data_IF_225142141747
#
_entry.id   IF_225142141747
#
_cell.length_a   1.000
_cell.length_b   1.000
_cell.length_c   1.000
_cell.angle_alpha   90.00
_cell.angle_beta   90.00
_cell.angle_gamma   90.00
#
_symmetry.space_group_name_H-M   'P 1'
#
loop_
_entity.id
_entity.type
_entity.pdbx_description
1 polymer ?
#
# COMPACT_ATOMS: atom_id res chain seq x y z
N UNK A 1 4.62 18.33 -17.66
CA UNK A 1 4.40 19.75 -17.24
C UNK A 1 5.19 20.45 -18.31
N UNK A 2 4.82 21.70 -18.40
CA UNK A 2 5.59 22.68 -19.18
C UNK A 2 6.47 23.60 -18.11
N UNK A 3 7.72 23.54 -18.22
CA UNK A 3 8.39 24.06 -17.15
C UNK A 3 8.65 25.65 -17.37
N UNK A 4 8.74 26.48 -16.35
CA UNK A 4 8.96 27.93 -17.00
C UNK A 4 10.68 28.19 -16.90
N UNK A 5 11.48 28.49 -17.51
CA UNK A 5 12.51 29.08 -17.17
C UNK A 5 12.89 29.48 -15.64
N UNK A 6 11.84 30.25 -14.97
CA UNK A 6 11.72 30.54 -13.78
C UNK A 6 11.12 29.27 -12.72
N UNK A 7 10.72 28.40 -13.29
CA UNK A 7 10.86 27.17 -12.60
C UNK A 7 11.86 26.67 -12.55
N UNK A 8 12.72 26.48 -13.66
CA UNK A 8 13.73 25.65 -13.70
C UNK A 8 15.21 25.73 -13.15
N UNK A 9 15.44 27.63 -12.69
CA UNK A 9 16.32 28.67 -12.49
C UNK A 9 15.51 28.47 -10.68
N UNK A 10 14.94 28.22 -10.23
CA UNK A 10 14.49 27.85 -8.85
C UNK A 10 15.15 26.41 -8.65
N UNK A 11 14.42 25.72 -9.31
CA UNK A 11 14.69 23.78 -9.06
C UNK A 11 16.23 23.88 -9.17
N UNK A 12 17.22 24.86 -10.17
CA UNK A 12 18.84 24.26 -9.96
C UNK A 12 19.16 24.83 -8.42
N UNK A 13 18.47 26.12 -8.32
CA UNK A 13 19.24 26.99 -6.94
C UNK A 13 18.99 25.59 -5.83
N UNK A 14 17.49 25.08 -5.67
CA UNK A 14 17.37 24.87 -4.82
C UNK A 14 18.24 23.41 -4.58
N UNK A 15 18.70 22.90 -5.57
CA UNK A 15 19.46 21.43 -6.05
C UNK A 15 20.69 21.56 -5.52
N UNK A 16 21.31 22.96 -6.12
CA UNK A 16 22.78 23.63 -5.47
C UNK A 16 22.92 23.93 -3.79
N UNK A 17 21.60 24.33 -3.45
CA UNK A 17 21.47 24.26 -2.08
C UNK A 17 21.45 22.97 -1.17
N UNK A 18 20.66 21.90 -1.76
CA UNK A 18 20.84 20.72 -1.37
C UNK A 18 22.39 20.28 -1.19
N UNK A 19 22.81 20.31 -2.33
CA UNK A 19 24.51 19.53 -2.46
C UNK A 19 25.38 20.25 -1.51
N UNK A 20 24.79 21.39 -1.38
CA UNK A 20 26.01 21.98 -0.56
C UNK A 20 25.76 21.87 1.60
N UNK A 21 24.47 21.42 1.45
CA UNK A 21 24.45 21.17 2.95
C UNK A 21 24.07 19.78 3.11
N UNK A 22 24.25 18.52 2.11
CA UNK A 22 23.78 17.29 2.12
C UNK A 22 25.34 16.30 1.80
N UNK A 23 25.80 15.90 2.47
CA UNK A 23 27.08 15.15 1.66
C UNK A 23 26.84 13.52 1.94
N UNK A 24 25.76 13.40 3.06
CA UNK A 24 25.45 11.90 3.25
C UNK A 24 24.24 11.38 4.08
N UNK A 25 23.75 10.79 3.20
CA UNK A 25 22.17 10.55 3.43
C UNK A 25 21.86 8.73 3.51
N UNK A 26 21.34 8.32 3.76
CA UNK A 26 20.58 7.03 3.84
C UNK A 26 20.52 6.53 2.35
N UNK A 27 19.72 7.38 1.38
CA UNK A 27 19.02 7.16 0.11
C UNK A 27 19.18 8.71 -0.37
N UNK A 28 19.68 8.38 -1.79
CA UNK A 28 19.58 9.45 -2.54
C UNK A 28 19.14 9.09 -3.76
N UNK A 29 17.67 9.39 -4.12
CA UNK A 29 16.68 9.47 -5.16
C UNK A 29 16.12 10.69 -6.06
N UNK A 30 15.71 10.31 -7.42
CA UNK A 30 14.73 11.23 -8.27
C UNK A 30 13.56 10.79 -8.02
N UNK A 31 12.36 11.30 -7.75
CA UNK A 31 10.93 10.85 -7.96
C UNK A 31 10.78 10.87 -9.38
N UNK A 32 10.16 9.75 -9.41
CA UNK A 32 9.40 9.07 -10.67
C UNK A 32 8.67 8.23 -11.05
N UNK A 33 6.81 8.58 -11.39
CA UNK A 33 5.77 7.90 -11.37
C UNK A 33 5.36 7.24 -9.92
N UNK A 34 5.54 8.33 -8.96
CA UNK A 34 5.35 8.08 -7.50
C UNK A 34 4.16 8.51 -7.38
N UNK A 35 2.87 8.04 -6.75
CA UNK A 35 1.91 7.96 -6.30
C UNK A 35 1.53 7.99 -4.99
N UNK A 36 1.54 9.27 -3.95
CA UNK A 36 1.80 9.11 -2.57
C UNK A 36 0.23 8.25 -1.96
N UNK A 37 -0.72 8.83 -2.62
CA UNK A 37 -1.83 9.31 -2.14
C UNK A 37 -2.75 7.42 -2.75
N UNK A 38 -2.57 6.40 -2.10
CA UNK A 38 -3.01 5.18 -1.86
C UNK A 38 -4.19 4.59 -0.92
N UNK A 39 -5.02 4.15 -1.56
CA UNK A 39 -6.29 3.20 -0.64
C UNK A 39 -6.47 1.87 -1.16
N UNK A 40 -6.66 0.84 -0.19
CA UNK A 40 -7.39 -0.08 -0.34
C UNK A 40 -9.34 0.24 -0.25
N UNK A 41 -9.71 -0.15 -0.99
CA UNK A 41 -11.14 0.35 -1.40
C UNK A 41 -12.12 -1.04 -1.15
N UNK A 42 -12.57 -1.11 -0.23
CA UNK A 42 -13.87 -1.98 0.13
C UNK A 42 -14.91 -1.66 -0.76
N UNK A 43 -15.04 -3.19 -1.12
CA UNK A 43 -16.38 -2.63 -2.40
C UNK A 43 -17.65 -2.95 -1.35
N UNK A 44 -17.14 -3.15 -0.41
CA UNK A 44 -18.12 -3.03 0.46
C UNK A 44 -18.64 -4.85 1.05
N UNK A 45 -20.01 -5.20 1.02
CA UNK A 45 -20.65 -6.16 1.18
C UNK A 45 -19.79 -7.75 0.81
N UNK A 46 -18.96 -7.82 1.60
CA UNK A 46 -18.20 -9.22 1.40
C UNK A 46 -18.93 -10.08 2.66
N UNK A 47 -19.60 -11.56 1.90
CA UNK A 47 -19.62 -11.69 0.88
C UNK A 47 -20.76 -12.19 0.17
N UNK A 48 -21.45 -11.15 -0.24
CA UNK A 48 -22.99 -11.45 -0.30
C UNK A 48 -23.83 -10.31 -0.46
N UNK A 49 -24.16 -10.78 -1.79
CA UNK A 49 -25.71 -10.08 -2.57
C UNK A 49 -24.65 -8.55 -2.89
N UNK A 50 -23.35 -8.34 -3.05
CA UNK A 50 -23.30 -7.21 -3.56
C UNK A 50 -23.55 -7.04 -4.95
N UNK A 51 -23.44 -5.73 -5.09
CA UNK A 51 -23.07 -5.05 -6.54
C UNK A 51 -21.90 -4.92 -6.32
N UNK A 52 -20.76 -4.80 -7.08
CA UNK A 52 -19.97 -3.89 -7.67
C UNK A 52 -20.21 -2.63 -8.28
N UNK A 53 -21.17 -2.67 -9.10
CA UNK A 53 -22.21 -1.38 -9.20
C UNK A 53 -21.92 0.04 -8.41
N UNK A 54 -20.92 0.95 -8.88
CA UNK A 54 -21.53 2.04 -8.02
C UNK A 54 -22.63 3.00 -7.18
N UNK A 55 -22.44 3.33 -6.23
CA UNK A 55 -23.72 3.96 -5.36
C UNK A 55 -23.28 5.42 -5.03
N UNK A 56 -24.50 5.61 -4.70
CA UNK A 56 -24.09 7.29 -4.15
C UNK A 56 -23.40 7.37 -3.14
N UNK A 57 -22.97 6.74 -2.48
CA UNK A 57 -22.21 6.38 -1.31
C UNK A 57 -20.20 6.58 -1.90
N UNK A 58 -20.61 5.83 -2.85
CA UNK A 58 -19.03 5.56 -3.61
C UNK A 58 -18.72 6.76 -4.60
N UNK A 59 -19.66 7.31 -4.93
CA UNK A 59 -19.73 8.56 -6.36
C UNK A 59 -19.11 9.64 -5.16
N UNK A 60 -19.74 10.20 -3.83
CA UNK A 60 -19.26 10.82 -2.90
C UNK A 60 -18.19 10.32 -2.39
N UNK A 61 -17.62 9.18 -1.62
CA UNK A 61 -16.50 9.27 -1.15
C UNK A 61 -15.22 8.88 -2.18
N UNK A 62 -14.85 8.51 -3.61
CA UNK A 62 -14.37 8.33 -4.24
C UNK A 62 -14.34 9.84 -4.96
N UNK A 63 -15.09 11.04 -5.03
CA UNK A 63 -15.00 12.14 -5.31
C UNK A 63 -14.21 12.94 -4.23
N UNK A 64 -14.27 12.59 -2.74
CA UNK A 64 -13.50 13.10 -1.80
C UNK A 64 -12.31 12.74 -1.90
N UNK A 65 -11.78 11.50 -2.05
CA UNK A 65 -10.38 11.02 -1.92
C UNK A 65 -9.73 11.89 -3.43
N UNK A 66 -10.48 11.47 -4.42
CA UNK A 66 -9.56 12.33 -5.52
C UNK A 66 -9.48 14.14 -5.29
N UNK A 67 -10.03 14.70 -4.65
CA UNK A 67 -10.41 16.20 -4.00
C UNK A 67 -9.31 16.46 -2.94
N UNK A 68 -8.90 15.30 -2.25
CA UNK A 68 -7.80 15.26 -1.73
C UNK A 68 -6.61 14.50 -2.10
N UNK A 69 -6.38 14.03 -2.90
CA UNK A 69 -4.88 14.00 -3.61
C UNK A 69 -4.93 12.55 -3.96
N UNK A 70 -5.58 11.25 -3.66
CA UNK A 70 -5.51 10.14 -3.71
C UNK A 70 -5.53 9.98 -5.29
N UNK A 71 -5.10 8.88 -5.82
CA UNK A 71 -4.14 9.33 -7.28
C UNK A 71 -4.59 7.47 -7.66
N UNK A 72 -4.80 6.47 -6.79
CA UNK A 72 -5.06 4.98 -6.69
C UNK A 72 -5.57 4.33 -6.11
N UNK A 73 -6.74 3.36 -6.41
CA UNK A 73 -7.22 2.55 -5.60
C UNK A 73 -6.73 1.16 -5.98
N UNK A 74 -6.83 0.49 -4.79
CA UNK A 74 -6.61 -0.54 -4.68
C UNK A 74 -7.88 -1.75 -4.45
N UNK A 75 -8.66 -2.55 -5.02
CA UNK A 75 -9.61 -3.12 -4.91
C UNK A 75 -9.10 -4.89 -4.70
N UNK A 76 -9.79 -5.05 -3.93
CA UNK A 76 -9.07 -6.21 -3.04
C UNK A 76 -10.14 -7.64 -3.68
N UNK A 77 -10.43 -8.92 -3.24
CA UNK A 77 -10.84 -10.04 -3.52
C UNK A 77 -11.72 -10.02 -3.86
N UNK A 78 -13.35 -8.88 -3.33
CA UNK A 78 -14.55 -8.54 -3.47
C UNK A 78 -14.82 -8.12 -5.19
N UNK A 79 -13.94 -8.28 -6.07
CA UNK A 79 -14.09 -7.93 -7.52
C UNK A 79 -14.66 -9.40 -8.21
N UNK A 80 -13.50 -10.22 -7.59
CA UNK A 80 -13.79 -12.07 -8.27
C UNK A 80 -15.26 -12.09 -7.88
N UNK A 81 -15.31 -12.97 -8.97
CA UNK A 81 -16.65 -14.31 -9.37
C UNK A 81 -17.02 -14.75 -8.79
N UNK A 82 -18.10 -15.68 -8.75
CA UNK A 82 -18.89 -16.71 -8.05
C UNK A 82 -18.49 -17.36 -6.91
N UNK A 83 -17.12 -17.37 -6.67
CA UNK A 83 -16.68 -18.46 -5.42
C UNK A 83 -16.36 -17.07 -3.95
N UNK A 84 -16.10 -15.57 -4.62
CA UNK A 84 -15.63 -14.75 -4.10
C UNK A 84 -14.61 -15.34 -2.83
N UNK A 85 -13.61 -15.94 -3.16
CA UNK A 85 -12.44 -15.91 -2.28
C UNK A 85 -11.55 -15.24 -2.71
N UNK A 86 -10.22 -15.06 -2.21
CA UNK A 86 -9.27 -14.17 -2.41
C UNK A 86 -8.48 -14.89 -4.24
N UNK A 87 -8.64 -13.48 -5.03
CA UNK A 87 -8.41 -13.77 -6.65
C UNK A 87 -7.07 -14.43 -7.28
N UNK A 88 -7.13 -15.28 -6.32
CA UNK A 88 -5.88 -16.36 -6.61
C UNK A 88 -6.27 -17.52 -7.75
N UNK A 89 -7.77 -17.47 -8.00
CA UNK A 89 -8.25 -18.74 -8.58
C UNK A 89 -8.95 -18.08 -9.89
N UNK A 90 -9.30 -16.38 -9.75
CA UNK A 90 -10.43 -16.41 -11.03
C UNK A 90 -10.20 -14.84 -11.19
N UNK A 91 -9.91 -14.73 -12.55
CA UNK A 91 -9.51 -13.48 -12.65
C UNK A 91 -11.13 -12.42 -13.76
N UNK A 92 -12.11 -12.86 -13.46
CA UNK A 92 -13.11 -12.45 -13.26
C UNK A 92 -14.39 -11.77 -12.36
N UNK A 93 -14.62 -11.01 -12.74
CA UNK A 93 -15.55 -10.46 -12.05
C UNK A 93 -17.61 -11.37 -12.15
N UNK A 94 -18.07 -11.01 -10.41
CA UNK A 94 -19.30 -12.09 -10.74
C UNK A 94 -20.15 -10.64 -11.57
N UNK A 95 -19.76 -9.17 -11.68
CA UNK A 95 -20.63 -8.34 -12.09
C UNK A 95 -19.63 -7.64 -12.61
N UNK A 96 -19.61 -8.39 -14.24
CA UNK A 96 -18.85 -7.87 -15.09
C UNK A 96 -18.81 -5.62 -15.68
N UNK A 97 -20.35 -5.61 -15.62
CA UNK A 97 -20.69 -4.26 -16.39
C UNK A 97 -20.76 -3.06 -14.81
N UNK A 98 -20.81 -3.90 -13.93
CA UNK A 98 -20.29 -3.16 -12.40
C UNK A 98 -19.34 -2.70 -12.60
N UNK A 99 -18.20 -3.47 -12.62
CA UNK A 99 -16.92 -3.31 -12.27
C UNK A 99 -16.44 -2.35 -13.07
N UNK A 100 -16.91 -2.14 -14.46
CA UNK A 100 -16.44 -1.53 -15.25
C UNK A 100 -17.29 0.06 -15.18
N UNK A 101 -17.95 -0.12 -14.79
CA UNK A 101 -18.44 1.61 -14.26
C UNK A 101 -18.36 1.71 -12.91
N UNK A 102 -17.38 1.05 -12.04
CA UNK A 102 -16.76 1.57 -10.81
C UNK A 102 -15.44 1.70 -11.58
N UNK A 103 -14.80 1.35 -12.47
CA UNK A 103 -13.61 1.77 -13.07
C UNK A 103 -13.50 3.21 -13.60
N UNK A 104 -15.15 3.21 -14.32
CA UNK A 104 -15.09 4.36 -15.25
C UNK A 104 -15.21 5.56 -14.31
N UNK A 105 -15.83 5.52 -13.41
CA UNK A 105 -16.23 6.05 -11.97
C UNK A 105 -14.84 6.75 -11.94
N UNK A 106 -13.91 5.83 -11.47
CA UNK A 106 -12.34 6.18 -10.59
C UNK A 106 -12.14 6.73 -11.72
N UNK A 107 -11.67 6.30 -12.89
CA UNK A 107 -10.84 7.43 -14.10
C UNK A 107 -11.92 8.77 -14.13
N UNK A 108 -13.44 8.78 -14.20
CA UNK A 108 -13.84 10.31 -14.19
C UNK A 108 -12.85 11.22 -13.02
N UNK A 109 -12.68 10.59 -11.73
CA UNK A 109 -12.18 11.74 -10.72
C UNK A 109 -10.45 11.35 -10.94
N UNK A 110 -10.03 10.58 -12.11
CA UNK A 110 -8.29 10.58 -11.95
C UNK A 110 -7.96 9.66 -11.37
N UNK A 111 -7.83 8.82 -11.06
CA UNK A 111 -7.69 7.89 -10.04
C UNK A 111 -7.94 6.41 -10.28
N UNK A 112 -6.20 6.10 -10.60
CA UNK A 112 -6.15 4.47 -11.26
C UNK A 112 -6.69 3.46 -10.57
N UNK A 113 -6.80 1.93 -10.89
CA UNK A 113 -7.76 1.06 -10.34
C UNK A 113 -6.75 -0.08 -10.47
N UNK A 114 -6.50 -0.75 -9.42
CA UNK A 114 -5.74 -1.86 -9.63
C UNK A 114 -6.46 -3.10 -8.72
N UNK A 115 -6.87 -3.88 -9.80
CA UNK A 115 -7.49 -5.39 -8.97
C UNK A 115 -6.35 -6.13 -8.16
N UNK A 116 -6.91 -6.86 -6.85
CA UNK A 116 -6.41 -7.79 -6.29
C UNK A 116 -6.24 -9.23 -7.22
N UNK A 117 -5.05 -9.58 -6.97
CA UNK A 117 -4.66 -11.03 -7.68
C UNK A 117 -3.54 -12.13 -6.75
N UNK A 118 -3.27 -13.12 -6.78
CA UNK A 118 -2.41 -13.70 -6.05
C UNK A 118 -1.67 -14.66 -7.60
N UNK A 119 -0.43 -14.44 -7.56
CA UNK A 119 0.52 -15.76 -8.57
C UNK A 119 1.17 -16.74 -7.79
N UNK A 120 0.57 -16.79 -6.37
CA UNK A 120 0.98 -17.70 -5.16
C UNK A 120 0.02 -18.73 -4.86
N UNK A 121 -1.13 -18.53 -5.02
CA UNK A 121 -1.98 -19.53 -4.31
C UNK A 121 -3.24 -19.63 -5.37
N UNK A 122 -3.92 -20.61 -4.78
CA UNK A 122 -5.03 -20.98 -5.43
C UNK A 122 -5.96 -21.85 -4.90
N UNK A 123 -7.41 -21.70 -4.82
CA UNK A 123 -8.02 -22.04 -4.49
C UNK A 123 -9.01 -23.72 -4.56
N UNK A 124 -8.58 -24.72 -3.67
CA UNK A 124 -8.61 -26.04 -4.53
C UNK A 124 -10.15 -26.57 -4.85
N UNK A 125 -11.08 -25.68 -4.53
CA UNK A 125 -12.46 -25.95 -4.44
C UNK A 125 -13.17 -25.32 -5.71
N UNK A 126 -11.92 -24.41 -6.41
CA UNK A 126 -12.20 -23.70 -8.25
C UNK A 126 -12.65 -24.85 -8.81
N UNK A 127 -13.22 -24.34 -9.62
CA UNK A 127 -13.73 -25.54 -10.62
C UNK A 127 -12.28 -25.82 -11.92
N UNK A 128 -11.61 -24.62 -12.49
CA UNK A 128 -10.12 -24.90 -13.07
C UNK A 128 -9.45 -24.81 -11.84
N UNK A 129 -9.50 -25.69 -10.82
CA UNK A 129 -8.41 -25.50 -9.84
C UNK A 129 -7.66 -27.67 -11.08
N UNK A 130 -6.48 -27.12 -10.41
CA UNK A 130 -5.56 -28.90 -10.82
C UNK A 130 -4.78 -29.30 -10.57
N UNK A 131 -4.22 -30.00 -9.79
CA UNK A 131 -2.95 -30.60 -8.89
C UNK A 131 -1.81 -30.18 -9.61
N UNK A 132 -1.89 -29.98 -11.19
CA UNK A 132 -0.60 -29.68 -11.77
C UNK A 132 -0.03 -28.07 -11.42
N UNK A 133 -0.87 -27.43 -10.94
CA UNK A 133 -0.73 -25.80 -10.59
C UNK A 133 0.28 -25.90 -9.16
N UNK A 134 0.21 -27.03 -8.68
CA UNK A 134 0.65 -26.97 -6.70
C UNK A 134 2.13 -27.33 -6.90
N UNK A 135 2.48 -26.97 -6.36
CA UNK A 135 4.59 -27.28 -5.68
C UNK A 135 4.06 -28.75 -4.71
N UNK A 136 2.85 -28.50 -3.74
CA UNK A 136 3.36 -29.77 -3.08
C UNK A 136 1.84 -30.15 -3.14
N UNK A 137 1.19 -31.60 -3.23
CA UNK A 137 -0.18 -31.57 -3.00
C UNK A 137 -0.68 -31.56 -1.40
N UNK A 138 0.10 -32.03 -0.91
CA UNK A 138 0.18 -31.77 0.88
C UNK A 138 -0.07 -30.39 1.54
N UNK A 139 0.62 -29.63 0.92
CA UNK A 139 0.80 -28.04 1.02
C UNK A 139 -0.34 -27.16 0.95
N UNK A 140 -1.77 -27.43 1.79
CA UNK A 140 -3.13 -26.57 1.79
C UNK A 140 -2.88 -25.79 3.23
N UNK A 141 -2.92 -24.31 2.69
CA UNK A 141 -3.17 -23.48 3.37
C UNK A 141 -5.02 -23.60 4.03
N UNK A 142 -5.50 -23.18 5.02
CA UNK A 142 -6.33 -23.26 5.70
C UNK A 142 -6.98 -22.10 6.35
N UNK A 143 -7.34 -21.14 5.58
CA UNK A 143 -7.01 -19.38 6.16
C UNK A 143 -8.68 -19.31 6.13
N UNK A 144 -9.20 -19.08 7.28
CA UNK A 144 -10.85 -18.79 7.47
C UNK A 144 -11.64 -19.27 6.92
N UNK A 145 -12.49 -19.81 5.91
CA UNK A 145 -12.93 -20.75 5.01
C UNK A 145 -12.75 -21.15 3.43
N UNK A 146 -11.18 -20.25 3.12
CA UNK A 146 -10.16 -20.50 1.92
C UNK A 146 -9.56 -21.94 2.47
N UNK A 147 -9.34 -22.60 1.16
CA UNK A 147 -8.82 -23.80 0.86
C UNK A 147 -7.15 -23.89 0.02
N UNK A 148 -6.61 -22.60 -0.02
CA UNK A 148 -5.37 -22.36 -0.93
C UNK A 148 -4.44 -24.16 -1.39
N UNK A 149 -3.97 -23.72 -2.04
CA UNK A 149 -3.32 -24.73 -2.51
C UNK A 149 -1.42 -23.71 -3.20
N UNK A 150 -0.81 -24.35 -2.36
CA UNK A 150 0.71 -22.91 -3.09
C UNK A 150 0.48 -23.32 -4.38
N UNK A 151 0.68 -22.68 -5.60
CA UNK A 151 1.40 -22.76 -6.84
C UNK A 151 2.52 -22.91 -7.16
N UNK A 152 3.04 -23.95 -8.07
CA UNK A 152 4.33 -24.10 -8.37
C UNK A 152 4.93 -23.49 -9.53
N UNK A 153 5.68 -22.36 -9.34
CA UNK A 153 5.85 -21.29 -10.50
C UNK A 153 6.93 -21.89 -11.08
N UNK A 154 7.59 -23.08 -11.32
CA UNK A 154 8.11 -23.81 -12.63
C UNK A 154 7.03 -24.70 -13.26
N UNK A 155 5.61 -25.26 -12.51
CA UNK A 155 4.47 -25.52 -13.59
C UNK A 155 4.34 -25.07 -15.03
N UNK A 156 4.19 -25.24 -15.60
CA UNK A 156 3.99 -25.05 -17.17
C UNK A 156 2.33 -24.50 -17.16
N UNK A 157 1.57 -25.65 -16.73
CA UNK A 157 0.62 -25.38 -16.35
C UNK A 157 -0.39 -24.17 -16.15
N UNK A 158 0.39 -24.08 -14.87
CA UNK A 158 -0.07 -22.97 -13.73
C UNK A 158 0.28 -21.62 -14.38
N UNK A 159 1.93 -21.79 -15.30
CA UNK A 159 2.01 -20.45 -15.74
C UNK A 159 1.05 -20.14 -17.73
N UNK A 160 0.77 -21.10 -17.78
CA UNK A 160 0.06 -21.44 -18.59
C UNK A 160 -1.34 -20.35 -18.29
N UNK A 161 -2.10 -21.12 -17.59
CA UNK A 161 -3.46 -20.50 -16.75
C UNK A 161 -2.84 -18.78 -16.15
N UNK A 162 -2.17 -18.62 -15.60
CA UNK A 162 -2.10 -17.81 -15.14
C UNK A 162 -2.03 -16.00 -16.39
N UNK A 163 -1.03 -16.31 -17.36
CA UNK A 163 -1.03 -15.22 -18.33
C UNK A 163 -1.97 -15.51 -19.53
N UNK A 164 -2.75 -16.35 -19.59
CA UNK A 164 -4.10 -16.71 -20.34
C UNK A 164 -4.65 -15.15 -19.67
N UNK A 165 -5.08 -15.82 -18.37
CA UNK A 165 -6.15 -15.01 -17.44
C UNK A 165 -5.67 -13.62 -17.32
N UNK A 166 -4.74 -13.33 -17.05
CA UNK A 166 -3.65 -11.82 -16.88
C UNK A 166 -4.16 -11.31 -18.20
N UNK A 167 -3.70 -11.94 -19.24
CA UNK A 167 -4.07 -10.83 -20.10
C UNK A 167 -5.42 -10.91 -20.73
N UNK A 168 -6.23 -11.57 -20.80
CA UNK A 168 -7.63 -11.66 -20.51
C UNK A 168 -8.61 -10.11 -20.02
N UNK A 169 -8.10 -10.70 -18.65
CA UNK A 169 -8.64 -9.78 -17.30
C UNK A 169 -8.23 -8.25 -17.79
N UNK A 170 -6.70 -8.11 -18.33
CA UNK A 170 -6.35 -6.77 -18.85
C UNK A 170 -6.88 -6.22 -19.81
N UNK A 171 -7.03 -6.96 -20.70
CA UNK A 171 -8.41 -6.74 -21.88
C UNK A 171 -9.94 -6.86 -22.05
N UNK A 172 -10.47 -7.36 -20.86
CA UNK A 172 -11.59 -7.46 -20.36
C UNK A 172 -11.97 -5.60 -19.70
N UNK A 173 -11.19 -5.49 -19.01
CA UNK A 173 -11.07 -4.21 -18.07
C UNK A 173 -9.95 -3.17 -17.92
N UNK A 174 -10.42 -2.12 -17.64
CA UNK A 174 -9.79 -0.99 -18.14
C UNK A 174 -9.06 -0.66 -16.65
N UNK A 175 -8.04 -1.81 -15.98
CA UNK A 175 -7.22 -1.71 -15.33
C UNK A 175 -6.18 -1.33 -15.28
N UNK A 176 -5.80 -0.30 -14.32
CA UNK A 176 -4.11 0.33 -14.46
C UNK A 176 -3.17 -0.17 -14.42
N UNK A 177 -3.71 -1.71 -13.68
CA UNK A 177 -1.93 -2.83 -13.70
C UNK A 177 -2.90 -3.61 -12.77
N UNK A 178 -1.73 -4.20 -11.11
CA UNK A 178 -2.22 -5.21 -10.77
C UNK A 178 -1.79 -4.89 -9.19
N UNK A 179 -2.66 -5.40 -8.44
CA UNK A 179 -1.80 -5.81 -7.20
C UNK A 179 -1.73 -7.64 -7.09
N UNK A 180 -0.17 -7.85 -6.87
CA UNK A 180 -0.19 -8.95 -7.09
C UNK A 180 0.10 -9.72 -5.23
N UNK A 181 -0.19 -10.48 -4.63
CA UNK A 181 -0.86 -10.76 -3.40
C UNK A 181 0.48 -12.42 -3.32
N UNK A 182 1.11 -12.36 -2.22
CA UNK A 182 1.75 -13.50 -1.97
C UNK A 182 2.64 -14.44 -3.16
N UNK A 183 3.18 -13.55 -4.06
CA UNK A 183 4.04 -14.40 -5.30
C UNK A 183 4.84 -15.23 -4.74
N UNK A 184 5.42 -14.50 -3.59
CA UNK A 184 6.98 -15.10 -3.05
C UNK A 184 6.41 -16.45 -2.00
N UNK A 185 5.19 -15.86 -1.54
CA UNK A 185 5.32 -16.68 -0.36
C UNK A 185 5.18 -18.17 -0.52
N UNK A 186 6.20 -19.01 0.26
CA UNK A 186 6.94 -20.51 0.01
C UNK A 186 6.76 -21.21 1.44
N UNK A 187 6.08 -21.94 1.48
CA UNK A 187 5.86 -22.86 2.86
C UNK A 187 6.18 -24.58 3.23
N UNK A 188 6.92 -24.81 3.81
CA UNK A 188 7.70 -26.50 4.04
C UNK A 188 6.23 -27.23 4.33
N UNK A 189 6.65 -28.32 4.45
CA UNK A 189 5.55 -29.30 4.72
C UNK A 189 4.94 -29.43 5.96
N UNK A 190 5.70 -28.58 7.16
CA UNK A 190 4.79 -28.27 8.14
C UNK A 190 4.39 -26.57 8.05
N UNK A 191 4.29 -26.19 6.87
CA UNK A 191 3.56 -24.82 6.83
C UNK A 191 3.83 -23.83 7.41
N UNK A 192 5.88 -23.95 7.32
CA UNK A 192 6.58 -22.75 7.95
C UNK A 192 6.54 -22.03 6.97
N UNK A 193 6.99 -20.59 6.58
CA UNK A 193 7.78 -20.02 5.39
C UNK A 193 8.81 -20.59 5.46
N UNK A 194 9.50 -20.85 3.57
CA UNK A 194 11.11 -20.98 3.75
C UNK A 194 11.09 -20.00 2.31
N UNK A 195 12.64 -20.22 2.02
CA UNK A 195 12.64 -19.66 0.87
C UNK A 195 12.68 -18.37 0.45
N UNK A 196 12.08 -17.86 0.92
CA UNK A 196 11.61 -16.40 0.86
C UNK A 196 13.03 -14.79 0.95
N UNK A 197 14.13 -15.77 1.44
CA UNK A 197 15.24 -14.81 1.41
C UNK A 197 16.22 -16.03 0.45
N UNK A 198 15.53 -16.86 -0.37
CA UNK A 198 16.72 -17.56 -0.79
C UNK A 198 16.07 -17.54 -2.60
N UNK A 199 17.07 -17.54 -3.26
CA UNK A 199 16.88 -17.03 -4.44
C UNK A 199 16.50 -18.20 -5.18
N UNK A 200 15.15 -18.07 -5.89
CA UNK A 200 14.36 -19.00 -6.96
C UNK A 200 14.38 -18.22 -8.05
N UNK A 201 14.74 -19.19 -9.12
CA UNK A 201 14.75 -19.04 -10.71
C UNK A 201 13.61 -18.77 -11.10
N UNK A 202 12.58 -19.60 -10.86
CA UNK A 202 11.42 -19.97 -11.15
C UNK A 202 10.37 -18.77 -10.77
N UNK A 203 10.68 -18.59 -9.54
CA UNK A 203 9.47 -17.03 -8.94
C UNK A 203 9.96 -15.91 -9.37
N UNK A 204 11.27 -15.67 -10.12
CA UNK A 204 11.76 -14.51 -10.81
C UNK A 204 11.53 -14.28 -11.72
N UNK A 205 11.28 -15.64 -12.85
CA UNK A 205 11.33 -15.77 -13.92
C UNK A 205 9.33 -15.15 -14.03
N UNK A 206 8.84 -16.24 -13.31
CA UNK A 206 7.46 -15.88 -13.03
C UNK A 206 6.78 -13.93 -12.98
N UNK A 207 7.77 -13.27 -11.99
CA UNK A 207 7.29 -12.22 -11.66
C UNK A 207 8.10 -11.17 -12.29
N UNK A 208 8.92 -11.54 -13.02
CA UNK A 208 9.59 -10.72 -14.31
C UNK A 208 8.78 -10.69 -15.59
N UNK A 209 8.51 -11.83 -15.69
CA UNK A 209 7.16 -12.10 -16.68
C UNK A 209 5.98 -11.30 -16.34
N UNK A 210 5.28 -11.82 -15.20
CA UNK A 210 4.59 -10.64 -14.75
C UNK A 210 4.46 -9.20 -14.51
N UNK A 211 5.54 -8.91 -14.45
CA UNK A 211 5.73 -7.22 -14.66
C UNK A 211 5.65 -6.85 -15.93
N UNK A 212 6.75 -7.35 -16.84
CA UNK A 212 7.14 -7.40 -17.93
C UNK A 212 5.74 -6.72 -19.08
N UNK A 213 4.73 -7.82 -18.81
CA UNK A 213 3.37 -8.27 -19.75
C UNK A 213 2.64 -6.31 -19.23
N UNK A 214 2.70 -6.36 -18.05
CA UNK A 214 1.59 -5.15 -17.15
C UNK A 214 2.25 -3.76 -17.51
N UNK A 215 3.91 -3.83 -17.39
CA UNK A 215 4.22 -2.60 -17.88
C UNK A 215 4.52 -1.92 -19.77
N UNK A 216 4.91 -3.16 -20.13
CA UNK A 216 5.62 -3.09 -21.75
C UNK A 216 4.00 -3.34 -22.13
N UNK A 217 2.81 -4.43 -22.04
CA UNK A 217 1.60 -4.11 -23.27
C UNK A 217 0.38 -3.61 -22.77
N UNK A 218 0.52 -3.35 -21.19
CA UNK A 218 -0.52 -2.38 -20.78
C UNK A 218 -0.05 -1.23 -19.91
N UNK A 219 0.84 -0.76 -20.23
CA UNK A 219 1.64 0.63 -19.22
C UNK A 219 1.32 0.54 -17.63
N UNK A 220 0.88 -0.55 -17.37
CA UNK A 220 0.02 -0.41 -16.16
C UNK A 220 1.09 -0.36 -15.40
N UNK A 221 0.67 -0.28 -13.61
CA UNK A 221 1.21 -0.72 -12.22
C UNK A 221 1.56 -1.81 -12.15
N UNK A 222 2.39 -2.52 -11.27
CA UNK A 222 3.11 -3.55 -10.21
C UNK A 222 3.06 -3.24 -8.81
N UNK A 223 1.57 -3.94 -7.84
CA UNK A 223 2.61 -3.54 -6.85
C UNK A 223 2.54 -4.79 -6.42
N UNK A 224 3.51 -5.42 -5.49
CA UNK A 224 3.46 -6.43 -4.77
C UNK A 224 3.18 -6.70 -3.67
N UNK A 225 2.98 -7.63 -3.16
CA UNK A 225 2.74 -8.13 -1.63
C UNK A 225 3.67 -9.30 -1.40
N UNK A 226 4.42 -8.55 -0.38
CA UNK A 226 4.98 -9.73 0.11
C UNK A 226 4.63 -9.85 1.78
N UNK A 227 4.05 -11.27 1.99
CA UNK A 227 3.66 -11.64 2.95
C UNK A 227 4.32 -10.90 4.59
N UNK A 228 4.63 -11.36 5.12
CA UNK A 228 5.56 -10.76 6.41
C UNK A 228 6.76 -9.43 6.02
N UNK A 229 7.62 -9.54 6.76
CA UNK A 229 8.67 -8.44 6.81
C UNK A 229 10.35 -9.40 5.74
N UNK A 230 9.70 -9.72 4.97
CA UNK A 230 10.56 -10.70 4.02
C UNK A 230 11.16 -9.89 2.63
N UNK A 231 11.96 -9.73 2.46
CA UNK A 231 12.38 -9.04 1.17
C UNK A 231 12.42 -10.05 -0.78
N UNK A 232 11.78 -9.63 -1.54
CA UNK A 232 12.21 -10.41 -2.97
C UNK A 232 13.31 -10.70 -2.94
N UNK A 233 13.56 -11.85 -3.42
CA UNK A 233 14.97 -11.75 -3.73
C UNK A 233 15.37 -12.20 -5.54
N UNK A 234 15.35 -11.07 -6.25
CA UNK A 234 15.52 -10.63 -7.88
C UNK A 234 16.96 -9.80 -8.04
N UNK A 235 16.88 -10.13 -9.24
CA UNK A 235 18.13 -9.78 -9.86
C UNK A 235 17.22 -8.25 -11.08
N UNK A 236 16.19 -8.62 -11.24
CA UNK A 236 15.45 -8.18 -12.11
C UNK A 236 14.42 -7.18 -11.52
N UNK A 237 13.79 -6.11 -11.70
CA UNK A 237 12.81 -5.13 -11.63
C UNK A 237 11.61 -6.47 -11.69
N UNK A 238 10.93 -6.22 -10.76
CA UNK A 238 9.42 -6.95 -10.73
C UNK A 238 8.21 -6.31 -10.06
N UNK A 239 8.35 -5.14 -9.50
CA UNK A 239 7.16 -4.27 -8.89
C UNK A 239 7.52 -2.72 -9.03
N UNK A 240 6.61 -2.02 -9.09
CA UNK A 240 6.73 -0.91 -9.08
C UNK A 240 6.47 -0.19 -7.20
N UNK A 241 6.09 -0.89 -6.87
CA UNK A 241 5.58 -0.70 -5.18
C UNK A 241 5.60 -2.05 -4.27
N UNK A 242 6.37 -1.72 -3.76
CA UNK A 242 6.33 -2.95 -2.71
C UNK A 242 5.35 -2.25 -1.04
N UNK A 243 4.38 -3.60 -1.20
CA UNK A 243 3.57 -3.41 -0.20
C UNK A 243 4.13 -4.44 0.81
N UNK A 244 3.95 -3.78 2.25
CA UNK A 244 4.09 -4.10 3.20
C UNK A 244 4.05 -3.70 4.78
N UNK A 245 3.83 -4.78 5.83
CA UNK A 245 3.19 -4.35 7.15
C UNK A 245 2.35 -5.06 7.44
N UNK A 246 1.25 -5.88 6.75
CA UNK A 246 0.08 -6.83 7.14
C UNK A 246 0.54 -7.31 8.39
N UNK A 247 1.46 -8.05 8.91
CA UNK A 247 2.33 -8.37 9.99
C UNK A 247 2.51 -7.44 11.37
N UNK A 248 3.01 -6.51 10.68
CA UNK A 248 3.65 -5.34 11.49
C UNK A 248 2.83 -5.24 12.80
N UNK A 249 3.27 -5.35 13.76
CA UNK A 249 2.82 -4.84 15.01
C UNK A 249 3.02 -3.96 15.93
N UNK A 250 4.19 -2.96 15.66
CA UNK A 250 4.69 -1.94 15.81
C UNK A 250 5.56 -1.00 14.83
N UNK A 251 5.66 -0.05 15.58
CA UNK A 251 6.40 1.09 14.56
C UNK A 251 7.70 0.88 14.77
N UNK A 252 8.34 -0.03 15.13
CA UNK A 252 9.50 -0.42 15.12
C UNK A 252 9.79 -1.35 14.07
N UNK A 253 9.04 -2.22 13.45
CA UNK A 253 9.04 -3.32 12.90
C UNK A 253 8.82 -2.31 11.22
N UNK A 254 7.90 -1.84 11.18
CA UNK A 254 7.40 -0.56 10.17
C UNK A 254 9.11 0.05 9.75
N UNK A 255 10.13 0.45 10.96
CA UNK A 255 10.87 1.29 10.48
C UNK A 255 12.24 0.38 10.06
N UNK A 256 12.11 -1.27 9.62
CA UNK A 256 13.03 -1.75 9.39
C UNK A 256 12.51 -1.73 8.19
N UNK A 257 11.39 -1.76 7.64
CA UNK A 257 11.00 -1.67 6.07
C UNK A 257 11.82 -0.64 5.37
N UNK A 258 12.74 0.44 5.99
CA UNK A 258 13.07 2.21 5.45
C UNK A 258 14.00 1.60 4.50
N UNK A 259 14.52 0.36 4.53
CA UNK A 259 15.76 0.10 3.72
C UNK A 259 15.39 -1.23 2.45
N UNK A 260 14.19 -1.32 2.49
CA UNK A 260 13.84 -2.85 1.27
C UNK A 260 13.47 -1.79 0.19
N UNK A 261 12.67 -0.86 -0.28
CA UNK A 261 12.71 -0.34 -1.42
C UNK A 261 12.24 0.96 -1.57
N UNK A 262 12.49 1.83 -2.66
CA UNK A 262 12.46 3.23 -2.89
C UNK A 262 10.57 3.48 -2.56
N UNK A 263 9.88 2.83 -2.97
CA UNK A 263 8.33 2.86 -2.94
C UNK A 263 7.78 1.47 -2.16
N UNK A 264 8.62 1.77 -1.11
CA UNK A 264 7.55 1.11 0.07
C UNK A 264 6.32 1.26 0.31
N UNK A 265 5.34 0.84 0.23
CA UNK A 265 3.82 1.46 1.23
C UNK A 265 3.11 0.64 2.30
N UNK A 266 3.82 1.18 3.47
CA UNK A 266 3.21 0.64 4.60
C UNK A 266 1.54 0.40 4.46
N UNK A 267 1.45 -0.82 5.41
CA UNK A 267 -0.03 -1.09 5.24
C UNK A 267 -0.05 -1.43 6.77
N UNK A 268 -0.01 -1.08 7.89
CA UNK A 268 -0.12 -1.27 9.33
C UNK A 268 -1.86 -1.66 9.53
N UNK A 269 -1.87 -2.47 10.11
CA UNK A 269 -3.52 -2.98 10.63
C UNK A 269 -3.92 -1.30 11.14
N UNK A 270 -5.63 -1.40 11.00
CA UNK A 270 -6.25 -0.16 11.48
C UNK A 270 -6.06 -0.25 12.51
N UNK A 271 -6.53 -0.95 13.40
CA UNK A 271 -6.95 -0.83 14.81
C UNK A 271 -5.54 -0.45 15.78
N UNK A 272 -4.49 -0.91 14.98
CA UNK A 272 -2.95 -0.35 15.63
C UNK A 272 -3.03 1.03 15.26
N UNK A 273 -3.34 1.65 14.19
CA UNK A 273 -3.00 2.80 13.70
C UNK A 273 -3.88 3.84 14.33
N UNK A 274 -5.24 3.48 14.60
CA UNK A 274 -6.06 3.89 15.43
C UNK A 274 -5.95 4.17 16.85
N UNK A 275 -5.70 2.82 17.28
CA UNK A 275 -5.70 2.99 19.23
C UNK A 275 -3.96 3.27 19.70
N UNK A 276 -2.76 3.67 19.09
CA UNK A 276 -1.75 4.30 19.38
C UNK A 276 -1.66 5.21 19.13
N UNK A 277 -2.11 6.11 18.64
CA UNK A 277 -1.89 7.70 18.04
C UNK A 277 -1.00 7.73 16.93
N UNK A 278 -1.68 7.57 15.37
CA UNK A 278 -1.36 7.77 14.41
C UNK A 278 0.01 8.40 14.11
N UNK A 279 -0.20 9.33 14.82
CA UNK A 279 1.19 10.38 14.49
C UNK A 279 2.48 9.48 14.17
N UNK A 280 2.13 8.68 15.57
CA UNK A 280 3.77 7.85 15.29
C UNK A 280 4.01 6.75 14.11
N UNK A 281 3.36 6.46 13.28
CA UNK A 281 3.31 5.42 11.99
C UNK A 281 3.90 6.91 10.95
N UNK A 282 3.41 7.91 10.97
CA UNK A 282 3.30 8.87 9.81
C UNK A 282 4.80 9.06 10.26
N UNK A 283 5.79 9.75 11.31
CA UNK A 283 6.70 9.89 11.83
C UNK A 283 7.47 8.76 11.60
N UNK A 284 7.23 7.75 11.43
CA UNK A 284 8.15 6.41 11.21
C UNK A 284 7.93 6.34 10.06
N UNK A 285 7.34 6.81 9.14
CA UNK A 285 6.49 6.38 7.24
C UNK A 285 7.70 7.62 6.58
N UNK A 286 7.13 8.98 6.58
CA UNK A 286 7.08 10.03 6.05
C UNK A 286 8.51 10.51 5.59
N UNK A 287 9.21 10.60 6.63
CA UNK A 287 10.59 11.19 6.26
C UNK A 287 11.43 9.70 5.32
N UNK A 288 10.70 8.64 5.56
CA UNK A 288 11.64 7.65 4.87
C UNK A 288 10.98 7.64 3.18
N UNK A 289 10.16 8.13 2.63
CA UNK A 289 10.09 8.24 1.55
C UNK A 289 8.36 6.87 1.55
N UNK A 290 8.31 7.00 2.71
CA UNK A 290 6.65 5.89 2.47
C UNK A 290 5.51 6.71 2.87
N UNK A 291 3.94 6.71 2.64
CA UNK A 291 2.97 7.14 2.92
C UNK A 291 1.84 5.64 3.20
N UNK A 292 1.29 5.93 4.42
CA UNK A 292 0.63 4.55 4.84
C UNK A 292 -0.91 4.21 3.85
N UNK A 293 -0.67 3.11 3.36
CA UNK A 293 -1.62 2.84 2.82
C UNK A 293 -3.36 3.05 3.37
N UNK A 294 -4.28 3.54 3.24
CA UNK A 294 -5.19 3.74 3.92
C UNK A 294 -6.54 2.53 3.48
N UNK A 295 -7.26 2.01 4.55
CA UNK A 295 -8.37 1.28 3.97
C UNK A 295 -9.31 1.96 3.77
N UNK A 296 -10.41 2.00 2.99
CA UNK A 296 -11.46 2.71 2.76
C UNK A 296 -12.44 2.33 1.88
N UNK A 297 -13.69 2.73 1.74
CA UNK A 297 -14.65 2.24 1.03
C UNK A 297 -15.86 2.17 1.74
N UNK A 298 -16.74 1.11 0.92
CA UNK A 298 -17.71 1.19 1.58
C UNK A 298 -18.25 0.45 2.92
N UNK A 299 -18.80 0.72 3.89
CA UNK A 299 -18.63 0.40 5.40
C UNK A 299 -18.93 -1.65 5.51
N UNK A 300 -18.65 -1.90 6.41
CA UNK A 300 -18.99 -3.33 6.48
C UNK A 300 -20.54 -3.16 7.01
N UNK A 301 -21.70 -3.82 6.93
CA UNK A 301 -23.04 -3.83 7.95
C UNK A 301 -23.42 -5.66 7.26
N UNK A 302 -23.94 -5.99 8.45
CA UNK A 302 -24.59 -7.29 8.47
C UNK A 302 -24.30 -8.34 8.18
N UNK A 303 -24.58 -9.30 7.24
CA UNK A 303 -24.17 -10.65 7.12
C UNK A 303 -23.10 -10.84 6.13
N UNK A 304 -22.16 -10.18 6.56
CA UNK A 304 -21.29 -10.66 5.29
C UNK A 304 -19.95 -11.40 5.60
N UNK A 305 -19.84 -11.99 6.87
CA UNK A 305 -18.62 -12.60 6.83
C UNK A 305 -18.51 -14.09 5.89
N UNK A 306 -19.18 -14.24 5.37
CA UNK A 306 -19.79 -15.86 4.79
C UNK A 306 -20.07 -15.74 2.79
N UNK A 307 -18.78 -16.16 2.20
CA UNK A 307 -19.16 -16.54 0.97
C UNK A 307 -20.77 -17.60 0.78
N UNK A 308 -21.56 -17.19 -0.50
CA UNK A 308 -22.57 -17.51 -0.84
C UNK A 308 -22.21 -18.87 -1.42
N UNK A 309 -22.62 -20.18 -0.98
CA UNK A 309 -22.18 -21.58 -1.85
C UNK A 309 -20.76 -21.83 -1.34
N UNK A 310 -20.71 -21.27 -0.59
CA UNK A 310 -19.31 -21.88 0.54
C UNK A 310 -19.39 -22.62 1.61
N UNK A 311 -19.05 -24.44 1.37
CA UNK A 311 -19.36 -24.96 2.41
C UNK A 311 -18.02 -24.74 3.18
N UNK A 312 -18.63 -24.58 4.61
CA UNK A 312 -18.15 -24.38 5.77
C UNK A 312 -17.62 -25.46 6.16
N UNK A 313 -16.05 -25.37 6.69
CA UNK A 313 -15.24 -26.70 7.62
C UNK A 313 -15.88 -26.21 8.87
N UNK A 314 -16.21 -27.16 9.91
CA UNK A 314 -15.98 -27.48 11.24
C UNK A 314 -14.81 -27.34 12.22
N UNK A 315 -13.40 -26.51 11.63
CA UNK A 315 -12.58 -25.85 12.21
C UNK A 315 -13.09 -24.57 13.31
N UNK A 316 -11.88 -24.20 13.74
CA UNK A 316 -12.00 -22.83 14.41
C UNK A 316 -12.28 -21.46 13.72
N UNK A 317 -11.67 -21.82 12.48
CA UNK A 317 -12.13 -20.45 11.83
C UNK A 317 -13.52 -20.40 11.35
N UNK A 318 -13.85 -21.70 10.48
CA UNK A 318 -15.54 -21.09 10.32
C UNK A 318 -15.96 -21.28 11.46
N UNK A 319 -16.13 -21.31 12.64
CA UNK A 319 -16.31 -21.18 13.96
C UNK A 319 -16.85 -19.55 14.38
N UNK A 320 -15.25 -19.39 13.95
CA UNK A 320 -15.24 -17.71 14.07
C UNK A 320 -15.97 -16.81 13.31
N UNK A 321 -16.22 -17.52 11.94
CA UNK A 321 -17.37 -16.73 11.13
C UNK A 321 -18.74 -16.51 11.60
N UNK A 322 -18.99 -17.73 11.72
CA UNK A 322 -20.67 -18.18 12.72
C UNK A 322 -20.95 -17.06 13.84
N UNK A 323 -19.86 -16.56 14.50
CA UNK A 323 -19.90 -15.88 16.11
C UNK A 323 -19.55 -13.94 15.11
N UNK A 324 -19.14 -13.84 14.32
CA UNK A 324 -19.31 -12.65 13.51
C UNK A 324 -20.69 -12.55 12.80
N UNK A 325 -21.09 -13.56 12.03
CA UNK A 325 -22.08 -13.54 11.36
C UNK A 325 -23.60 -13.39 12.40
N UNK A 326 -23.60 -14.35 13.54
CA UNK A 326 -24.70 -13.94 14.66
C UNK A 326 -24.59 -12.72 14.83
N UNK A 327 -23.33 -11.80 15.78
CA UNK A 327 -23.05 -11.02 16.05
C UNK A 327 -23.86 -9.72 15.04
N UNK A 328 -23.63 -9.80 13.56
CA UNK A 328 -24.21 -9.22 13.15
C UNK A 328 -25.69 -8.99 12.53
N UNK A 329 -26.40 -10.32 12.89
CA UNK A 329 -27.55 -10.32 13.01
C UNK A 329 -28.21 -9.80 13.80
N UNK A 330 -28.00 -9.88 15.18
CA UNK A 330 -28.55 -9.13 16.77
C UNK A 330 -28.15 -7.71 16.48
N UNK A 331 -26.77 -6.98 15.78
CA UNK A 331 -26.46 -5.44 15.62
C UNK A 331 -26.23 -5.22 14.12
N UNK A 332 -27.25 -5.12 13.62
CA UNK A 332 -27.02 -5.10 12.35
C UNK A 332 -26.82 -3.19 12.30
N UNK A 333 -26.71 -2.48 12.81
CA UNK A 333 -26.41 -1.37 12.58
C UNK A 333 -25.30 -0.98 13.21
N UNK A 334 -24.34 -1.49 13.68
CA UNK A 334 -22.90 -1.61 14.31
C UNK A 334 -23.12 -1.97 15.85
N UNK A 335 -22.03 -1.44 16.85
CA UNK A 335 -20.87 -1.20 16.36
C UNK A 335 -20.20 -2.26 15.53
N UNK A 336 -19.08 -1.75 14.37
CA UNK A 336 -19.39 -2.85 13.41
C UNK A 336 -18.04 -3.67 14.08
N UNK A 337 -17.67 -5.09 13.93
CA UNK A 337 -16.83 -5.62 14.18
C UNK A 337 -15.71 -6.14 13.06
N UNK A 338 -14.41 -6.35 13.38
CA UNK A 338 -13.68 -6.28 11.87
C UNK A 338 -12.72 -7.90 12.09
N UNK A 339 -12.78 -7.97 10.83
CA UNK A 339 -11.62 -8.76 10.05
C UNK A 339 -10.45 -7.96 9.82
N UNK A 340 -9.26 -8.13 9.57
CA UNK A 340 -7.98 -7.22 9.83
C UNK A 340 -8.38 -6.38 8.15
N UNK A 341 -9.14 -6.90 7.28
CA UNK A 341 -9.42 -6.61 6.04
C UNK A 341 -10.48 -6.37 5.39
N UNK A 342 -11.44 -6.28 6.23
CA UNK A 342 -13.28 -5.81 6.27
C UNK A 342 -13.26 -4.44 6.96
N UNK A 343 -12.67 -4.23 7.48
CA UNK A 343 -12.52 -3.51 9.03
C UNK A 343 -12.54 -1.70 8.12
N UNK A 344 -13.49 -1.28 7.53
CA UNK A 344 -13.43 -0.05 7.26
C UNK A 344 -14.40 0.63 8.47
N UNK A 345 -14.06 1.32 9.20
CA UNK A 345 -14.80 1.91 10.05
C UNK A 345 -15.15 3.35 9.35
N UNK A 346 -16.30 3.86 8.94
CA UNK A 346 -16.99 5.29 8.43
C UNK A 346 -16.17 6.34 9.58
N UNK A 347 -14.74 6.02 10.41
CA UNK A 347 -13.24 6.79 10.94
C UNK A 347 -13.35 8.22 10.13
N UNK A 348 -14.45 9.13 10.13
CA UNK A 348 -14.07 10.67 9.32
C UNK A 348 -12.97 11.11 10.40
N UNK A 349 -12.46 11.16 11.34
CA UNK A 349 -11.47 11.74 12.29
C UNK A 349 -9.84 11.56 11.68
N UNK A 350 -9.96 9.51 11.13
CA UNK A 350 -8.64 9.23 11.03
C UNK A 350 -8.46 9.59 9.35
N UNK A 351 -9.67 9.96 8.70
CA UNK A 351 -9.79 10.17 7.18
C UNK A 351 -9.34 11.83 6.65
N UNK A 352 -9.69 12.46 7.90
CA UNK A 352 -9.18 13.92 7.87
C UNK A 352 -7.73 14.08 8.39
N UNK A 353 -7.51 13.46 9.26
CA UNK A 353 -6.09 13.15 9.33
C UNK A 353 -4.83 12.66 8.33
N UNK A 354 -5.36 11.76 7.71
CA UNK A 354 -4.86 11.44 6.88
C UNK A 354 -4.62 11.91 5.65
N UNK A 355 -5.65 12.45 5.03
CA UNK A 355 -5.58 13.62 4.23
C UNK A 355 -4.61 15.31 4.85
N UNK A 356 -4.90 15.21 5.77
CA UNK A 356 -4.15 16.51 6.49
C UNK A 356 -2.37 15.77 5.88
N UNK A 357 -1.84 14.79 6.62
CA UNK A 357 -0.72 14.10 5.83
C UNK A 357 -0.34 14.40 4.78
N UNK A 358 -1.54 14.06 3.59
CA UNK A 358 -1.54 13.80 2.31
C UNK A 358 -0.71 15.23 1.79
N UNK A 359 -1.71 16.28 2.04
CA UNK A 359 -1.59 17.47 1.30
C UNK A 359 -0.11 18.09 1.97
N UNK A 360 0.04 17.75 2.76
CA UNK A 360 1.73 18.05 3.27
C UNK A 360 2.50 17.46 2.67
N UNK A 361 2.59 16.19 2.35
CA UNK A 361 3.76 15.11 1.72
C UNK A 361 3.43 15.01 0.09
N UNK A 362 2.26 15.32 -0.58
CA UNK A 362 2.38 15.16 -1.75
C UNK A 362 2.75 16.16 -2.65
N UNK A 363 3.02 17.14 -2.06
CA UNK A 363 4.38 18.45 -2.90
C UNK A 363 5.36 18.15 -2.62
N UNK A 364 5.85 17.38 -1.78
CA UNK A 364 7.42 17.18 -1.21
C UNK A 364 7.93 16.12 -2.22
N UNK A 365 6.79 15.51 -2.99
CA UNK A 365 7.14 14.15 -3.28
C UNK A 365 6.69 13.86 -4.87
N UNK A 366 6.28 15.15 -5.46
CA UNK A 366 5.92 15.49 -6.75
C UNK A 366 6.70 14.93 -7.67
N UNK A 367 6.25 14.87 -8.59
CA UNK A 367 6.89 14.32 -10.07
C UNK A 367 8.70 15.30 -10.19
N UNK A 368 10.02 14.53 -10.55
CA UNK A 368 11.01 15.37 -10.42
C UNK A 368 11.75 15.48 -9.55
N UNK A 369 10.82 15.18 -8.39
CA UNK A 369 11.27 15.49 -6.84
C UNK A 369 12.85 15.16 -6.64
N UNK A 370 14.51 15.85 -6.32
CA UNK A 370 15.25 15.12 -6.09
C UNK A 370 14.99 15.22 -4.32
N UNK A 371 15.08 13.19 -3.82
CA UNK A 371 14.87 13.37 -2.36
C UNK A 371 16.50 13.14 -1.26
N UNK A 372 16.99 13.25 -0.37
CA UNK A 372 18.13 12.93 0.52
C UNK A 372 17.06 12.43 1.66
N UNK A 373 17.03 11.49 1.49
CA UNK A 373 16.53 9.78 2.62
C UNK A 373 17.44 9.89 4.06
N UNK A 374 16.60 10.43 4.95
CA UNK A 374 17.69 10.37 6.18
C UNK A 374 19.06 10.74 6.06
N UNK A 375 19.30 12.75 6.50
CA UNK A 375 20.45 13.08 5.85
C UNK A 375 21.60 13.17 7.37
N UNK A 376 20.77 11.87 8.53
CA UNK A 376 21.04 11.99 9.73
C UNK A 376 22.58 12.17 10.39
N UNK A 377 23.73 11.68 9.27
CA UNK A 377 24.94 12.10 9.61
C UNK A 377 25.40 13.04 9.27
N UNK A 378 25.40 14.22 8.39
CA UNK A 378 25.74 15.06 7.75
C UNK A 378 24.78 16.32 7.73
N UNK A 379 24.62 16.63 9.00
CA UNK A 379 23.87 17.91 8.90
C UNK A 379 23.91 19.28 9.12
N UNK A 380 25.00 19.28 8.18
CA UNK A 380 25.39 20.88 7.86
C UNK A 380 24.14 22.28 7.45
N UNK A 381 23.01 21.57 7.81
CA UNK A 381 21.74 22.89 7.58
C UNK A 381 21.66 23.10 9.20
N UNK A 382 22.42 22.36 10.34
CA UNK A 382 22.35 22.69 11.50
C UNK A 382 23.38 23.41 12.24
N UNK A 383 23.24 24.21 13.33
CA UNK A 383 24.53 24.78 13.50
C UNK A 383 25.00 23.89 14.96
N UNK A 384 24.42 23.31 15.11
CA UNK A 384 24.13 22.04 16.06
C UNK A 384 23.94 21.01 15.77
N UNK A 385 24.95 19.56 16.30
CA UNK A 385 24.41 18.11 16.44
C UNK A 385 22.54 17.79 16.70
N UNK A 386 22.14 17.13 15.83
CA UNK A 386 20.57 16.82 16.53
C UNK A 386 20.73 15.40 17.79
N UNK A 387 19.84 14.95 18.19
CA UNK A 387 19.61 14.07 19.03
C UNK A 387 20.16 12.74 18.19
N UNK A 388 20.28 11.58 18.64
CA UNK A 388 19.79 10.49 17.49
C UNK A 388 18.93 10.18 17.08
N UNK A 389 17.68 10.72 17.89
CA UNK A 389 16.21 9.68 17.25
C UNK A 389 15.50 10.52 16.87
N UNK A 390 16.39 11.79 16.16
CA UNK A 390 16.37 12.48 15.50
C UNK A 390 16.31 12.38 13.48
N UNK A 391 15.73 12.59 12.78
CA UNK A 391 16.07 11.69 11.83
C UNK A 391 15.27 13.23 10.65
N UNK A 392 16.41 13.57 9.66
CA UNK A 392 15.51 14.76 9.02
C UNK A 392 15.84 13.85 7.48
N UNK A 393 14.81 14.51 6.40
CA UNK A 393 14.85 14.26 4.76
C UNK A 393 14.71 15.51 4.01
N UNK A 394 15.27 15.20 2.91
CA UNK A 394 15.17 16.84 1.91
C UNK A 394 14.75 16.03 0.72
N UNK A 395 13.92 17.34 0.45
CA UNK A 395 12.75 17.01 -0.68
C UNK A 395 12.90 18.42 -1.70
N UNK A 396 13.83 17.79 -2.79
CA UNK A 396 13.70 18.96 -3.62
C UNK A 396 13.34 18.93 -4.74
N UNK A 397 12.26 20.03 -4.96
CA UNK A 397 12.00 20.64 -6.63
C UNK A 397 11.92 21.91 -6.58
N UNK A 398 10.93 22.82 -7.47
CA UNK A 398 10.67 24.07 -7.17
C UNK A 398 10.78 25.01 -5.93
N UNK A 399 10.81 24.18 -4.85
CA UNK A 399 10.71 24.07 -3.18
C UNK A 399 11.70 23.30 -2.50
N UNK A 400 12.63 23.87 -1.33
CA UNK A 400 12.87 22.91 -0.91
C UNK A 400 12.42 22.76 0.27
N UNK A 401 11.88 21.14 1.09
CA UNK A 401 11.50 20.84 1.76
C UNK A 401 11.93 19.89 3.05
N UNK A 402 11.84 20.07 4.00
CA UNK A 402 12.50 19.32 5.10
C UNK A 402 11.28 18.71 5.75
N UNK A 403 11.27 16.88 5.46
CA UNK A 403 10.33 16.36 6.67
C UNK A 403 11.14 16.15 7.85
N UNK A 404 11.12 16.13 9.02
CA UNK A 404 11.70 15.79 10.55
C UNK A 404 10.72 14.99 11.43
N UNK A 405 11.17 13.99 11.89
CA UNK A 405 10.48 13.26 12.62
C UNK A 405 11.92 13.21 13.83
N UNK A 406 10.88 13.31 15.28
CA UNK A 406 11.82 13.00 16.29
C UNK A 406 10.99 11.81 16.61
N UNK A 407 11.87 10.52 16.71
CA UNK A 407 11.49 8.83 17.17
C UNK A 407 12.03 8.83 18.67
N UNK A 408 11.92 10.06 19.37
CA UNK A 408 12.47 9.42 20.74
C UNK A 408 11.57 9.26 21.68
N UNK A 409 11.44 9.20 22.88
CA UNK A 409 10.54 9.85 23.56
C UNK A 409 10.61 10.90 24.57
N UNK A 410 11.50 12.30 24.40
CA UNK A 410 11.23 13.63 24.57
C UNK A 410 11.61 14.53 23.35
N UNK A 411 11.13 16.02 23.91
CA UNK A 411 11.10 16.54 22.77
C UNK A 411 12.27 16.91 22.34
N UNK A 412 12.76 17.59 20.91
CA UNK A 412 13.78 17.71 20.39
C UNK A 412 13.95 18.78 19.86
N UNK A 413 15.02 19.82 19.95
CA UNK A 413 14.90 21.34 19.57
C UNK A 413 16.33 21.26 18.41
N UNK A 414 16.01 21.49 17.25
CA UNK A 414 16.80 21.60 16.44
C UNK A 414 16.82 23.48 16.14
N UNK A 415 18.59 23.51 15.77
CA UNK A 415 18.85 25.14 15.40
C UNK A 415 19.35 24.88 13.88
N UNK A 416 18.37 25.97 12.90
CA UNK A 416 19.18 25.94 11.56
C UNK A 416 20.16 26.77 11.63
N UNK A 417 20.50 26.79 10.30
CA UNK A 417 21.66 27.87 9.82
C UNK A 417 20.91 29.25 9.21
N UNK A 418 19.30 28.44 8.29
CA UNK A 418 18.75 29.61 7.84
C UNK A 418 17.16 29.24 8.41
N UNK A 419 16.24 30.82 8.07
CA UNK A 419 14.95 30.60 8.56
C UNK A 419 14.39 29.90 7.39
N UNK A 420 13.77 28.56 8.47
CA UNK A 420 12.47 28.08 7.96
C UNK A 420 10.90 28.30 7.70
N UNK A 421 10.38 28.38 7.41
CA UNK A 421 8.34 28.27 7.16
C UNK A 421 8.25 26.51 7.47
N UNK A 422 7.31 26.69 9.01
CA UNK A 422 6.50 25.63 9.66
C UNK A 422 5.55 25.38 8.14
N UNK A 423 5.05 24.20 7.72
CA UNK A 423 3.90 24.74 6.69
C UNK A 423 3.11 24.15 7.78
N UNK A 424 2.29 23.77 9.01
CA UNK A 424 1.51 23.73 9.27
C UNK A 424 1.31 24.63 10.70
N UNK A 425 1.91 25.55 11.16
CA UNK A 425 1.64 26.41 11.85
C UNK A 425 1.86 27.84 11.10
N UNK A 426 2.38 28.17 9.99
CA UNK A 426 2.78 29.09 9.45
C UNK A 426 3.81 29.75 9.68
N UNK A 427 4.41 29.54 10.63
CA UNK A 427 5.80 30.67 11.76
C UNK A 427 6.90 30.14 10.68
N UNK A 428 8.00 30.92 10.68
CA UNK A 428 8.99 31.27 10.27
C UNK A 428 10.46 31.15 11.24
N UNK A 429 11.27 30.36 11.57
CA UNK A 429 11.88 30.21 13.05
C UNK A 429 13.28 29.62 12.29
N UNK A 430 14.23 30.03 12.77
CA UNK A 430 15.52 28.98 12.42
C UNK A 430 15.45 28.26 13.33
N UNK A 431 14.86 28.12 15.00
CA UNK A 431 14.88 27.61 16.03
C UNK A 431 13.14 26.83 16.25
N UNK A 432 13.36 25.21 15.52
CA UNK A 432 12.07 24.72 15.67
C UNK A 432 12.29 23.17 16.58
N UNK A 433 11.38 23.15 17.68
CA UNK A 433 10.68 22.29 18.74
C UNK A 433 10.23 21.36 17.66
N UNK A 434 10.70 20.23 18.29
CA UNK A 434 9.69 18.71 17.58
C UNK A 434 9.34 18.19 18.73
N UNK A 435 8.49 17.77 18.72
CA UNK A 435 7.75 17.16 20.18
C UNK A 435 8.14 15.66 19.99
N UNK A 436 8.37 14.74 21.21
CA UNK A 436 8.20 13.09 21.06
C UNK A 436 7.36 12.65 20.38
N UNK A 437 8.08 11.39 19.72
CA UNK A 437 7.57 10.85 18.30
C UNK A 437 6.67 11.43 17.40
N UNK A 438 6.57 12.95 17.29
CA UNK A 438 5.88 14.25 16.74
C UNK A 438 6.91 14.37 15.09
N UNK A 439 6.75 15.30 14.51
CA UNK A 439 7.18 15.04 12.96
C UNK A 439 6.50 17.09 12.96
N UNK A 440 7.55 17.42 11.80
CA UNK A 440 7.22 18.46 11.54
C UNK A 440 7.86 19.02 9.92
N UNK A 441 6.80 19.66 9.00
CA UNK A 441 7.00 19.63 7.47
C UNK A 441 7.69 21.13 7.73
N UNK A 442 8.63 21.63 6.98
CA UNK A 442 9.10 22.71 6.92
C UNK A 442 9.68 23.00 5.64
N UNK A 443 9.74 24.72 5.23
CA UNK A 443 9.52 24.67 3.38
C UNK A 443 10.24 25.95 3.94
N UNK A 444 11.66 25.66 2.63
CA UNK A 444 12.94 27.08 2.78
C UNK A 444 11.93 28.43 2.23
N UNK A 445 12.03 28.60 3.15
CA UNK A 445 11.72 30.03 2.70
C UNK A 445 13.16 31.14 1.15
N UNK A 446 12.23 31.67 0.12
CA UNK A 446 13.10 32.27 -0.98
C UNK A 446 13.94 33.00 -0.45
#
# INVERSE_FOLDING_TARGET
MNYTNTDYRKRIANVKYANSVVKSCLRRMHIHDYIPGQVIYNLGEYPNKMTIRPTAYDHDLIRKLSENGVGLIQIHEEWNDAMRIMGADKFSSHDKDGLKEFIDLCHSFHIKVLPYLSSGFFDERDPDFTEKFVADPKLMLVQNYYRYRCCNAASPEWNQYLFDNLHRMMDEYAFDGIFNDMGYDRRDGEGNPYGMEEYDPYIEDLLVRMYSVVKNEYHGIVKLHIGELQLPVSNEKIYDYLWVGESCKTSEELLRTVQYSPYVIPCPDYKFTNETNGDIYFSRALPFLQFLLRLDGRPITGERSCAPNVVYHDDAESRHFRKIREYYRNYPNGPFVYSEWSDIPDDERLREKWFTYLKLYKPMVSEDSLCFIDIAKDRRILTAPAGNDIHISMFVNDVCYLCISNLGKSSGKLVFQDRWLDRVTGKCAATIEIPAGGMVFLQKQP
#
